data_IF_870427110160
#
_entry.id   IF_870427110160
#
_cell.length_a   1.000
_cell.length_b   1.000
_cell.length_c   1.000
_cell.angle_alpha   90.00
_cell.angle_beta   90.00
_cell.angle_gamma   90.00
#
_symmetry.space_group_name_H-M   'P 1'
#
loop_
_entity.id
_entity.type
_entity.pdbx_description
1 polymer ?
#
# COMPACT_ATOMS: atom_id res chain seq x y z
N UNK A 1 -16.85 50.37 28.76
CA UNK A 1 -16.11 49.91 27.97
C UNK A 1 -16.34 49.99 26.38
N UNK A 2 -15.84 50.41 25.51
CA UNK A 2 -15.69 51.58 24.68
C UNK A 2 -16.19 50.37 23.37
N UNK A 3 -17.79 51.04 22.86
CA UNK A 3 -18.54 49.88 21.75
C UNK A 3 -17.34 49.51 20.81
N UNK A 4 -16.39 50.51 20.07
CA UNK A 4 -15.89 50.51 18.93
C UNK A 4 -14.78 48.88 19.55
N UNK A 5 -14.31 48.93 20.70
CA UNK A 5 -13.53 47.96 21.36
C UNK A 5 -14.11 46.57 21.02
N UNK A 6 -15.51 46.40 21.39
CA UNK A 6 -16.49 45.81 21.16
C UNK A 6 -16.53 44.68 19.85
N UNK A 7 -17.09 45.94 18.80
CA UNK A 7 -16.72 45.42 17.52
C UNK A 7 -15.68 44.87 16.82
N UNK A 8 -14.68 45.53 17.06
CA UNK A 8 -13.59 45.08 16.37
C UNK A 8 -13.28 43.58 16.86
N UNK A 9 -12.96 43.18 18.38
CA UNK A 9 -12.99 42.10 18.57
C UNK A 9 -13.98 40.56 18.21
N UNK A 10 -15.27 41.23 17.86
CA UNK A 10 -16.07 40.62 17.31
C UNK A 10 -15.98 40.11 16.05
N UNK A 11 -15.70 41.44 14.84
CA UNK A 11 -15.01 41.07 13.83
C UNK A 11 -13.41 40.23 13.45
N UNK A 12 -12.67 40.22 14.29
CA UNK A 12 -11.64 39.48 14.59
C UNK A 12 -12.01 37.54 14.83
N UNK A 13 -12.94 37.84 15.61
CA UNK A 13 -13.33 36.35 15.98
C UNK A 13 -14.35 35.90 14.73
N UNK A 14 -15.00 36.69 14.43
CA UNK A 14 -16.02 36.02 12.98
C UNK A 14 -14.65 35.73 12.15
N UNK A 15 -13.97 36.59 11.81
CA UNK A 15 -12.72 36.40 10.79
C UNK A 15 -11.91 35.26 10.79
N UNK A 16 -11.70 34.91 12.45
CA UNK A 16 -10.79 34.18 13.42
C UNK A 16 -11.85 32.52 12.47
N UNK A 17 -12.77 32.33 12.99
CA UNK A 17 -13.92 31.51 12.79
C UNK A 17 -14.05 31.13 11.51
N UNK A 18 -13.96 32.33 10.59
CA UNK A 18 -14.73 32.14 9.45
C UNK A 18 -13.68 31.40 8.82
N UNK A 19 -12.18 31.75 8.78
CA UNK A 19 -10.82 31.42 8.07
C UNK A 19 -10.66 30.16 8.48
N UNK A 20 -10.60 29.77 9.74
CA UNK A 20 -10.81 28.44 10.25
C UNK A 20 -11.38 27.59 9.56
N UNK A 21 -12.74 27.59 9.44
CA UNK A 21 -14.02 26.83 9.40
C UNK A 21 -13.95 26.56 7.41
N UNK A 22 -13.51 27.59 6.76
CA UNK A 22 -12.99 27.71 5.33
C UNK A 22 -11.44 26.50 4.93
N UNK A 23 -10.53 26.96 6.41
CA UNK A 23 -9.34 26.08 6.49
C UNK A 23 -9.47 24.31 6.32
N UNK A 24 -10.43 23.92 7.40
CA UNK A 24 -11.19 22.99 7.65
C UNK A 24 -12.01 22.08 6.45
N UNK A 25 -12.65 22.71 5.88
CA UNK A 25 -13.42 21.93 4.86
C UNK A 25 -12.52 22.01 3.64
N UNK A 26 -10.91 22.75 3.06
CA UNK A 26 -10.31 22.60 2.58
C UNK A 26 -9.17 21.59 2.90
N UNK A 27 -9.41 20.99 3.90
CA UNK A 27 -8.23 20.48 4.56
C UNK A 27 -8.35 19.02 4.54
N UNK A 28 -9.69 18.30 4.72
CA UNK A 28 -10.54 17.36 4.19
C UNK A 28 -10.29 16.87 2.86
N UNK A 29 -9.51 16.03 2.17
CA UNK A 29 -9.55 15.40 1.37
C UNK A 29 -10.67 13.99 1.18
N UNK A 30 -10.52 13.52 0.32
CA UNK A 30 -11.11 12.21 -0.46
C UNK A 30 -10.23 10.88 -0.13
N UNK A 31 -10.48 9.84 -0.02
CA UNK A 31 -10.03 8.91 -0.09
C UNK A 31 -9.82 8.16 -1.54
N UNK A 32 -8.81 7.52 -1.54
CA UNK A 32 -8.41 6.54 -2.67
C UNK A 32 -9.67 6.27 -3.97
N UNK A 33 -10.39 5.02 -2.56
CA UNK A 33 -11.29 4.34 -3.31
C UNK A 33 -12.48 5.66 -3.54
N UNK A 34 -13.32 6.21 -2.81
CA UNK A 34 -13.98 7.61 -2.64
C UNK A 34 -13.69 8.28 -4.07
N UNK A 35 -12.55 8.62 -4.57
CA UNK A 35 -12.28 9.34 -5.86
C UNK A 35 -12.38 8.42 -6.55
N UNK A 36 -12.27 6.63 -6.50
CA UNK A 36 -12.29 6.13 -7.84
C UNK A 36 -13.64 5.57 -8.28
N UNK A 37 -14.44 5.19 -7.10
CA UNK A 37 -15.70 5.17 -7.15
C UNK A 37 -16.53 6.46 -7.93
N UNK A 38 -16.08 7.51 -7.61
CA UNK A 38 -16.48 8.54 -8.13
C UNK A 38 -16.29 8.99 -9.97
N UNK A 39 -15.19 8.59 -10.40
CA UNK A 39 -14.40 8.43 -11.74
C UNK A 39 -13.67 9.98 -11.54
N UNK A 40 -12.91 9.63 -10.45
CA UNK A 40 -12.15 11.21 -9.84
C UNK A 40 -10.71 10.84 -9.78
N UNK A 41 -10.43 9.83 -10.07
CA UNK A 41 -8.69 9.54 -10.22
C UNK A 41 -8.72 8.41 -10.83
N UNK A 42 -7.54 8.35 -11.49
CA UNK A 42 -6.65 7.56 -12.51
C UNK A 42 -5.32 7.01 -11.89
N UNK A 43 -5.05 5.73 -11.79
CA UNK A 43 -4.37 5.20 -10.93
C UNK A 43 -3.13 4.20 -12.35
N UNK A 44 -1.81 4.51 -12.60
CA UNK A 44 -1.19 4.24 -13.39
C UNK A 44 -0.17 3.44 -13.39
N UNK A 45 0.29 2.31 -13.73
CA UNK A 45 1.64 1.85 -13.27
C UNK A 45 2.83 1.75 -14.27
N UNK A 46 3.88 2.48 -14.21
CA UNK A 46 4.85 3.13 -14.68
C UNK A 46 6.10 2.52 -14.65
N UNK A 47 6.69 1.60 -13.33
CA UNK A 47 7.58 0.59 -13.96
C UNK A 47 7.46 -0.78 -14.21
N UNK A 48 8.85 -1.14 -15.12
CA UNK A 48 8.31 -2.43 -15.96
C UNK A 48 8.63 -3.30 -14.31
N UNK A 49 8.36 -4.92 -14.85
CA UNK A 49 8.64 -5.88 -14.35
C UNK A 49 9.94 -6.28 -13.65
N UNK A 50 10.37 -6.11 -12.15
CA UNK A 50 11.91 -6.53 -11.28
C UNK A 50 12.22 -5.23 -11.42
N UNK A 51 11.36 -4.30 -11.22
CA UNK A 51 11.74 -3.08 -10.60
C UNK A 51 11.29 -3.04 -8.85
N UNK A 52 11.97 -2.42 -8.01
CA UNK A 52 11.63 -2.44 -6.27
C UNK A 52 12.32 -1.12 -6.08
N UNK A 53 11.81 -0.27 -5.30
CA UNK A 53 10.05 -0.32 -5.75
C UNK A 53 9.53 0.19 -6.59
N UNK A 54 8.21 -0.07 -6.65
CA UNK A 54 7.49 0.20 -8.75
C UNK A 54 6.85 1.65 -7.95
N UNK A 55 7.10 2.35 -9.01
CA UNK A 55 6.19 3.71 -9.06
C UNK A 55 4.67 3.68 -9.60
N UNK A 56 3.88 4.63 -9.38
CA UNK A 56 2.34 4.35 -9.63
C UNK A 56 2.11 5.58 -9.50
N UNK A 57 1.27 5.83 -11.29
CA UNK A 57 1.29 7.83 -11.05
C UNK A 57 -0.25 7.72 -10.34
N UNK A 58 -0.40 8.28 -9.82
CA UNK A 58 -1.50 9.02 -9.44
C UNK A 58 -2.04 10.26 -9.61
N UNK A 59 -3.55 10.11 -10.51
CA UNK A 59 -4.10 11.49 -11.09
C UNK A 59 -5.37 11.71 -10.50
N UNK A 60 -5.34 12.98 -9.47
CA UNK A 60 -6.74 13.25 -9.13
C UNK A 60 -7.05 14.63 -10.29
N UNK A 61 -8.24 13.87 -10.77
CA UNK A 61 -9.25 15.10 -11.49
C UNK A 61 -10.68 15.21 -10.74
N UNK A 62 -10.29 14.77 -9.55
CA UNK A 62 -11.22 16.03 -8.74
C UNK A 62 -11.16 16.94 -8.42
N UNK A 63 -12.11 17.48 -7.79
CA UNK A 63 -12.05 19.12 -7.13
C UNK A 63 -11.53 19.01 -5.74
N UNK A 64 -11.30 18.19 -4.77
CA UNK A 64 -11.08 18.16 -3.74
C UNK A 64 -9.65 17.36 -4.04
N UNK A 65 -8.50 17.39 -2.63
CA UNK A 65 -7.44 17.20 -2.53
C UNK A 65 -7.67 15.48 -1.87
N UNK A 66 -6.92 14.86 -2.84
CA UNK A 66 -6.99 13.30 -2.58
C UNK A 66 -5.66 12.70 -1.79
N UNK A 67 -6.43 11.66 -0.57
CA UNK A 67 -5.49 11.42 0.32
C UNK A 67 -5.63 10.17 -0.07
N UNK A 68 -4.13 9.70 -0.41
CA UNK A 68 -3.42 8.20 -0.32
C UNK A 68 -2.68 7.76 0.66
N UNK A 69 -3.59 6.75 1.36
CA UNK A 69 -3.16 6.43 2.27
C UNK A 69 -2.03 4.80 2.64
N UNK A 70 -1.28 5.09 2.85
CA UNK A 70 0.02 3.70 2.87
C UNK A 70 -0.98 2.33 3.91
N UNK A 71 -0.26 1.51 3.07
CA UNK A 71 -1.04 0.08 2.69
C UNK A 71 -2.30 0.17 1.87
N UNK A 72 -2.46 0.87 1.06
CA UNK A 72 -4.00 0.84 0.09
C UNK A 72 -3.53 -0.19 -1.14
N UNK A 73 -4.27 -1.39 -1.02
CA UNK A 73 -4.25 -2.65 -2.32
C UNK A 73 -4.25 -2.00 -3.47
N UNK A 74 -3.61 -2.56 -4.54
CA UNK A 74 -4.17 -1.51 -5.71
C UNK A 74 -3.98 -2.87 -6.57
N UNK A 75 -5.71 -3.04 -7.26
CA UNK A 75 -5.35 -4.98 -8.22
C UNK A 75 -5.42 -3.91 -9.71
N UNK A 76 -5.23 -5.14 -10.16
CA UNK A 76 -5.04 -4.87 -11.88
C UNK A 76 -5.48 -6.30 -12.53
N UNK A 77 -5.82 -6.49 -13.40
CA UNK A 77 -6.50 -7.40 -14.38
C UNK A 77 -5.47 -7.66 -15.47
N UNK A 78 -4.37 -6.83 -16.06
CA UNK A 78 -3.20 -7.07 -16.74
C UNK A 78 -2.20 -7.02 -16.41
N UNK A 79 -1.89 -6.44 -15.46
CA UNK A 79 -0.61 -6.19 -14.14
C UNK A 79 -0.67 -6.56 -12.82
N UNK A 80 0.73 -6.93 -12.37
CA UNK A 80 0.63 -7.35 -10.68
C UNK A 80 -0.28 -6.77 -9.82
N UNK A 81 -0.77 -7.30 -8.83
CA UNK A 81 -1.36 -6.50 -8.04
C UNK A 81 0.02 -5.97 -6.52
N UNK A 82 -0.69 -4.60 -5.98
CA UNK A 82 0.69 -3.95 -5.30
C UNK A 82 0.04 -2.88 -4.21
N UNK A 83 0.85 -2.93 -3.27
CA UNK A 83 0.69 -2.57 -1.77
C UNK A 83 1.18 -1.10 -2.09
N UNK A 84 0.40 0.22 -1.48
CA UNK A 84 1.26 1.63 -1.91
C UNK A 84 1.83 1.73 -0.34
N UNK A 85 3.33 2.18 -0.39
CA UNK A 85 4.43 2.37 0.64
C UNK A 85 4.70 3.37 1.52
N UNK A 86 3.82 4.97 0.99
CA UNK A 86 3.78 6.15 1.56
C UNK A 86 2.55 6.74 1.69
N UNK A 87 2.33 7.53 2.47
CA UNK A 87 1.26 8.81 2.19
C UNK A 87 1.57 9.62 1.71
N UNK A 88 0.58 10.09 1.02
CA UNK A 88 0.60 11.25 -0.09
C UNK A 88 -0.92 12.00 -0.17
N UNK A 89 -0.27 13.15 0.22
CA UNK A 89 -2.08 14.35 -0.54
C UNK A 89 -1.64 15.14 -1.52
N UNK A 90 -2.39 14.68 -2.39
CA UNK A 90 -2.28 15.02 -3.90
C UNK A 90 -3.28 15.95 -4.86
N UNK A 91 -3.24 17.31 -4.58
CA UNK A 91 -3.93 18.52 -4.85
C UNK A 91 -5.03 17.92 -6.15
N UNK A 92 -6.10 19.04 -5.98
CA UNK A 92 -7.33 18.88 -6.93
C UNK A 92 -6.55 19.14 -8.60
N UNK A 93 -7.01 18.43 -9.77
CA UNK A 93 -6.58 18.52 -11.05
C UNK A 93 -4.86 18.19 -11.25
N UNK A 94 -4.42 17.70 -10.45
CA UNK A 94 -2.95 17.59 -10.42
C UNK A 94 -2.67 16.08 -10.32
N UNK A 95 -1.22 15.50 -10.34
CA UNK A 95 -0.97 13.91 -10.57
C UNK A 95 0.17 14.06 -9.61
N UNK A 96 0.75 13.11 -9.18
CA UNK A 96 1.64 12.76 -8.67
C UNK A 96 2.02 11.36 -8.59
N UNK A 97 3.15 10.56 -8.38
CA UNK A 97 3.63 9.63 -8.00
C UNK A 97 4.24 8.86 -6.62
N UNK A 98 3.50 7.81 -6.85
CA UNK A 98 3.99 6.80 -5.13
C UNK A 98 4.10 6.05 -5.29
N UNK A 99 5.23 5.47 -4.63
CA UNK A 99 5.95 3.78 -4.12
C UNK A 99 4.89 3.21 -3.94
N UNK A 100 5.43 1.61 -4.44
CA UNK A 100 4.22 0.24 -3.91
C UNK A 100 5.20 -0.22 -3.85
N UNK A 101 4.96 -1.87 -3.05
CA UNK A 101 5.86 -2.91 -3.21
C UNK A 101 4.52 -3.88 -4.00
N UNK A 102 4.70 -5.21 -5.07
CA UNK A 102 4.50 -5.84 -5.67
C UNK A 102 3.85 -6.98 -4.65
N UNK A 103 2.56 -7.50 -4.55
CA UNK A 103 1.77 -8.04 -3.89
C UNK A 103 1.66 -9.53 -4.42
N UNK A 104 1.91 -9.80 -6.30
CA UNK A 104 1.73 -11.25 -6.49
C UNK A 104 3.10 -11.41 -7.33
N UNK A 105 4.04 -12.40 -7.01
CA UNK A 105 5.38 -12.09 -7.52
C UNK A 105 5.05 -12.96 -8.76
N UNK A 106 4.13 -14.19 -8.92
CA UNK A 106 4.18 -14.87 -10.20
C UNK A 106 3.64 -14.04 -11.28
N UNK A 107 3.15 -12.82 -10.98
CA UNK A 107 2.34 -12.31 -12.10
C UNK A 107 3.74 -10.73 -12.50
N UNK A 108 3.69 -10.42 -13.50
CA UNK A 108 4.30 -9.30 -14.24
C UNK A 108 4.03 -7.86 -14.14
N UNK A 109 5.14 -6.71 -13.87
CA UNK A 109 4.30 -5.49 -13.99
C UNK A 109 4.06 -4.98 -15.35
N UNK A 110 3.30 -4.65 -15.82
CA UNK A 110 2.91 -3.84 -17.13
C UNK A 110 3.04 -2.53 -17.15
N UNK A 111 3.99 -1.77 -18.02
CA UNK A 111 3.43 -0.42 -17.24
C UNK A 111 2.23 0.10 -18.38
N UNK A 112 1.86 1.22 -17.91
CA UNK A 112 0.91 1.77 -18.47
C UNK A 112 -0.77 1.26 -18.42
N UNK A 113 -0.38 0.37 -17.66
CA UNK A 113 -1.94 -0.20 -16.99
C UNK A 113 -2.50 0.45 -15.99
N UNK A 114 -3.82 0.38 -16.27
CA UNK A 114 -4.66 0.76 -14.82
C UNK A 114 -4.90 -0.18 -13.99
N UNK A 115 -4.77 0.79 -12.44
CA UNK A 115 -4.88 0.05 -11.39
C UNK A 115 -6.23 0.61 -10.62
N UNK A 116 -6.83 -0.17 -9.97
CA UNK A 116 -7.91 0.08 -9.19
C UNK A 116 -7.69 -0.36 -7.45
N UNK A 117 -8.06 0.97 -6.98
CA UNK A 117 -8.16 0.67 -5.46
C UNK A 117 -8.75 -0.76 -4.52
N UNK A 118 -8.46 -1.41 -3.72
CA UNK A 118 -9.04 -2.74 -3.39
C UNK A 118 -8.96 -3.13 -2.19
N UNK A 119 -8.77 -1.54 -1.16
CA UNK A 119 -8.81 -1.88 0.29
C UNK A 119 -7.46 -1.87 0.76
N UNK A 120 -7.24 -2.45 2.05
CA UNK A 120 -5.82 -1.99 2.34
C UNK A 120 -5.46 -3.44 3.03
N UNK A 121 -4.35 -3.82 3.32
CA UNK A 121 -3.45 -4.77 3.56
C UNK A 121 -3.55 -4.98 4.83
N UNK A 122 -2.85 -6.33 5.06
CA UNK A 122 -1.91 -6.85 5.79
C UNK A 122 -1.61 -6.27 6.96
N UNK A 123 -1.65 -6.50 8.37
CA UNK A 123 -1.71 -5.93 9.23
C UNK A 123 0.15 -6.30 9.62
N UNK A 124 0.09 -7.41 8.55
CA UNK A 124 1.80 -8.09 8.71
C UNK A 124 2.54 -6.87 7.46
N UNK A 125 1.99 -6.75 6.25
CA UNK A 125 2.33 -6.01 5.27
C UNK A 125 2.34 -4.34 5.77
N UNK A 126 1.70 -4.21 6.51
CA UNK A 126 1.92 -2.76 6.84
C UNK A 126 2.86 -2.50 7.82
N UNK A 127 3.23 -3.59 8.67
CA UNK A 127 4.53 -3.56 10.19
C UNK A 127 5.98 -3.93 8.75
N UNK A 128 5.67 -4.36 7.89
CA UNK A 128 6.81 -4.40 6.90
C UNK A 128 6.91 -3.18 6.27
N UNK A 129 5.89 -2.65 5.64
CA UNK A 129 6.34 -1.48 5.15
C UNK A 129 6.00 -0.02 5.97
N UNK A 130 6.41 -0.13 7.01
CA UNK A 130 6.19 0.79 8.23
C UNK A 130 7.87 0.68 8.59
N UNK A 131 8.37 -0.57 8.58
CA UNK A 131 9.83 -0.79 9.02
C UNK A 131 10.90 -0.61 8.07
N UNK A 132 10.42 -0.39 6.65
CA UNK A 132 10.65 0.13 5.07
C UNK A 132 11.02 1.17 5.08
N UNK A 133 12.53 0.76 4.46
CA UNK A 133 13.29 2.39 3.60
C UNK A 133 13.09 2.01 2.29
N UNK A 134 12.02 2.41 1.46
CA UNK A 134 12.44 2.87 0.18
C UNK A 134 13.66 3.33 -0.47
N UNK A 135 13.75 3.76 -0.11
CA UNK A 135 15.60 4.79 -0.54
C UNK A 135 16.39 3.57 -0.42
N UNK A 136 16.75 2.72 0.05
CA UNK A 136 17.75 1.43 0.13
C UNK A 136 17.37 0.82 -0.50
N UNK A 137 18.06 0.24 -1.51
CA UNK A 137 17.82 -1.01 -2.58
C UNK A 137 17.83 -2.04 -1.79
N UNK A 138 18.71 -2.22 -0.80
CA UNK A 138 18.82 -3.48 -0.23
C UNK A 138 17.84 -3.53 0.54
N UNK A 139 17.50 -2.48 1.60
CA UNK A 139 16.08 -2.33 2.46
C UNK A 139 14.70 -3.03 1.50
N UNK A 140 14.62 -2.53 0.64
CA UNK A 140 13.60 -2.52 -0.14
C UNK A 140 13.36 -3.88 -1.18
N UNK A 141 14.11 -4.13 -1.08
CA UNK A 141 13.98 -5.95 -1.48
C UNK A 141 14.19 -6.43 -0.69
N UNK A 142 14.81 -6.55 0.36
CA UNK A 142 14.49 -7.35 1.99
C UNK A 142 13.12 -6.94 1.85
N UNK A 143 12.61 -5.85 1.98
CA UNK A 143 10.75 -5.80 2.57
C UNK A 143 9.79 -6.34 0.93
N UNK A 144 10.00 -5.89 -0.11
CA UNK A 144 9.61 -7.09 -1.35
C UNK A 144 9.75 -8.17 -0.34
N UNK A 145 10.27 -9.13 -0.92
CA UNK A 145 10.37 -10.09 -0.35
C UNK A 145 9.78 -10.93 0.67
N UNK A 146 10.06 -10.05 1.53
CA UNK A 146 9.01 -10.55 2.77
C UNK A 146 7.55 -10.47 2.81
N UNK A 147 6.95 -9.71 1.94
CA UNK A 147 5.86 -9.52 1.19
C UNK A 147 5.57 -10.70 0.34
N UNK A 148 6.14 -11.01 -0.05
CA UNK A 148 5.90 -12.26 -1.16
C UNK A 148 5.64 -13.69 -0.40
N UNK A 149 6.93 -13.95 0.38
CA UNK A 149 6.90 -14.68 1.71
C UNK A 149 5.38 -14.60 2.09
N UNK A 150 4.56 -13.66 2.51
CA UNK A 150 3.94 -13.59 3.26
C UNK A 150 2.27 -14.23 2.26
N UNK A 151 2.28 -13.42 0.99
CA UNK A 151 1.41 -13.54 0.31
C UNK A 151 1.60 -15.11 -0.61
N UNK A 152 2.51 -15.59 -0.77
CA UNK A 152 2.73 -16.87 -1.39
C UNK A 152 2.75 -18.10 -0.06
N UNK A 153 2.70 -17.55 0.70
CA UNK A 153 2.84 -18.58 2.28
C UNK A 153 4.06 -19.46 2.34
N UNK A 154 4.83 -18.68 2.06
CA UNK A 154 6.38 -18.77 1.75
C UNK A 154 6.80 -19.99 0.34
N UNK A 155 6.28 -19.70 -0.01
CA UNK A 155 6.91 -20.88 -1.66
C UNK A 155 6.29 -19.40 -2.58
N UNK A 156 7.73 -19.17 -3.02
CA UNK A 156 7.66 -18.40 -4.35
C UNK A 156 8.35 -18.82 -5.49
N UNK A 157 7.90 -18.73 -6.79
CA UNK A 157 8.36 -19.58 -7.60
C UNK A 157 9.56 -18.34 -8.29
N UNK A 158 10.93 -18.51 -8.31
CA UNK A 158 12.03 -17.41 -8.61
C UNK A 158 11.83 -17.92 -10.16
N UNK A 159 11.52 -18.66 -10.48
CA UNK A 159 11.20 -18.33 -12.33
C UNK A 159 10.08 -18.30 -12.95
N UNK A 160 9.52 -17.36 -12.61
CA UNK A 160 8.13 -16.52 -12.66
C UNK A 160 8.07 -15.53 -12.35
N UNK A 161 7.14 -14.86 -13.31
CA UNK A 161 6.26 -13.53 -13.14
C UNK A 161 7.19 -12.61 -12.74
N UNK A 162 7.09 -11.70 -11.54
CA UNK A 162 8.06 -10.29 -11.52
C UNK A 162 9.16 -11.03 -10.19
N UNK A 163 9.17 -12.14 -9.81
CA UNK A 163 10.03 -12.99 -8.91
C UNK A 163 11.19 -13.14 -10.53
N UNK A 164 11.01 -13.90 -11.29
CA UNK A 164 12.43 -13.87 -13.10
C UNK A 164 12.83 -12.77 -13.28
N UNK A 165 11.51 -12.02 -13.40
CA UNK A 165 12.02 -10.20 -13.59
C UNK A 165 12.76 -9.20 -12.88
N UNK A 166 13.33 -9.62 -11.81
CA UNK A 166 14.42 -9.56 -10.76
C UNK A 166 15.50 -9.26 -10.70
N UNK A 167 15.40 -11.11 -11.42
CA UNK A 167 16.61 -11.61 -11.45
C UNK A 167 17.06 -11.33 -12.27
N UNK A 168 16.39 -10.93 -13.89
CA UNK A 168 16.67 -10.02 -15.13
C UNK A 168 17.08 -8.62 -14.60
N UNK A 169 16.52 -7.79 -14.17
CA UNK A 169 16.47 -6.62 -14.05
C UNK A 169 17.61 -6.17 -12.77
N UNK A 170 17.74 -7.05 -11.88
CA UNK A 170 19.10 -6.44 -10.81
C UNK A 170 20.22 -7.51 -11.55
N UNK A 171 20.17 -7.66 -12.66
CA UNK A 171 21.50 -9.09 -12.75
C UNK A 171 21.76 -9.54 -11.90
N UNK A 172 21.14 -10.15 -10.93
CA UNK A 172 21.27 -11.02 -10.31
C UNK A 172 21.20 -12.60 -10.51
N UNK A 173 21.61 -13.59 -9.92
CA UNK A 173 21.43 -14.80 -10.21
C UNK A 173 20.08 -15.85 -9.59
N UNK A 174 19.21 -16.68 -9.37
CA UNK A 174 18.24 -17.33 -9.33
C UNK A 174 18.85 -17.73 -8.10
N UNK A 175 19.66 -18.52 -7.52
CA UNK A 175 20.25 -19.11 -6.25
C UNK A 175 20.34 -17.94 -5.32
N UNK A 176 20.74 -16.73 -5.81
CA UNK A 176 20.73 -15.35 -4.83
C UNK A 176 19.53 -14.89 -4.97
N UNK A 177 18.70 -15.04 -5.10
CA UNK A 177 16.73 -14.72 -4.87
C UNK A 177 16.77 -15.51 -4.01
N UNK A 178 16.67 -16.83 -4.38
CA UNK A 178 16.51 -18.37 -3.59
C UNK A 178 16.81 -17.53 -1.91
N UNK A 179 18.60 -17.23 -1.69
CA UNK A 179 19.06 -17.31 -0.67
C UNK A 179 18.46 -16.14 0.05
N UNK A 180 17.64 -14.90 -0.81
CA UNK A 180 17.41 -13.62 -0.34
C UNK A 180 15.75 -14.07 0.23
N UNK A 181 15.22 -14.73 -0.76
CA UNK A 181 13.95 -15.34 0.24
C UNK A 181 13.76 -16.36 1.10
N UNK A 182 14.83 -17.29 1.36
CA UNK A 182 14.88 -17.82 2.67
C UNK A 182 15.32 -17.09 3.77
N UNK A 183 16.05 -16.02 3.70
CA UNK A 183 16.58 -14.74 4.64
C UNK A 183 15.07 -14.00 4.99
N UNK A 184 14.07 -13.82 4.03
CA UNK A 184 13.26 -13.36 3.86
C UNK A 184 12.26 -14.07 4.81
N UNK A 185 12.07 -15.34 4.43
CA UNK A 185 11.08 -16.37 5.43
C UNK A 185 11.56 -16.28 7.01
N UNK A 186 12.93 -16.34 7.10
CA UNK A 186 13.55 -16.24 8.74
C UNK A 186 12.77 -15.24 9.30
N UNK A 187 13.19 -13.89 8.62
CA UNK A 187 12.88 -12.47 9.07
C UNK A 187 11.21 -12.54 9.13
N UNK A 188 10.20 -12.92 8.36
CA UNK A 188 8.95 -13.02 8.78
C UNK A 188 8.63 -14.04 9.99
N UNK A 189 9.05 -14.99 9.97
CA UNK A 189 9.33 -15.91 11.27
C UNK A 189 9.52 -15.41 12.55
N UNK A 190 10.90 -14.68 12.55
CA UNK A 190 11.09 -14.06 13.49
C UNK A 190 10.59 -12.90 14.39
N UNK A 191 9.80 -12.03 13.24
CA UNK A 191 9.58 -10.69 13.52
C UNK A 191 7.87 -10.86 13.88
N UNK A 192 7.29 -12.26 13.49
CA UNK A 192 5.87 -12.38 13.60
C UNK A 192 5.54 -13.48 14.96
N UNK A 193 6.56 -14.28 15.09
CA UNK A 193 6.66 -15.58 16.32
C UNK A 193 6.44 -16.69 15.25
N UNK A 194 6.58 -16.91 14.46
CA UNK A 194 5.76 -18.31 13.68
C UNK A 194 6.78 -19.04 12.95
N UNK A 195 6.75 -20.13 13.39
CA UNK A 195 7.04 -21.75 12.74
C UNK A 195 7.20 -21.14 11.19
N UNK A 196 7.30 -22.28 10.58
CA UNK A 196 7.60 -22.54 8.96
C UNK A 196 6.44 -22.92 8.38
N UNK A 197 6.02 -24.12 9.24
CA UNK A 197 4.57 -24.44 8.93
C UNK A 197 3.36 -23.23 9.30
N UNK A 198 3.63 -22.44 10.39
CA UNK A 198 2.72 -21.13 10.73
C UNK A 198 2.72 -20.75 9.82
N UNK A 199 4.04 -20.26 8.51
CA UNK A 199 4.38 -19.44 7.50
C UNK A 199 3.32 -20.51 6.45
N UNK A 200 3.27 -21.50 6.40
CA UNK A 200 2.24 -21.95 5.33
C UNK A 200 1.20 -22.04 5.48
N UNK A 201 0.54 -22.09 6.75
CA UNK A 201 -0.84 -22.03 7.14
C UNK A 201 -1.34 -20.61 7.41
N UNK A 202 -0.90 -19.51 6.63
CA UNK A 202 -1.21 -17.68 7.18
C UNK A 202 -2.28 -18.50 5.56
N UNK A 203 -3.56 -17.79 6.48
CA UNK A 203 -4.71 -18.44 5.66
C UNK A 203 -5.19 -16.32 5.20
N UNK A 204 -5.09 -16.04 3.97
CA UNK A 204 -5.97 -15.38 3.77
C UNK A 204 -6.64 -15.74 2.06
N UNK A 205 -8.19 -15.64 3.15
CA UNK A 205 -9.36 -15.83 2.53
C UNK A 205 -9.32 -14.91 1.68
N UNK A 206 -9.35 -14.27 0.80
CA UNK A 206 -9.95 -13.30 -0.28
C UNK A 206 -11.42 -13.67 -0.97
N UNK A 207 -12.39 -14.44 -0.24
CA UNK A 207 -13.02 -14.57 -0.77
C UNK A 207 -14.04 -13.14 -1.70
N UNK A 208 -14.17 -13.68 -2.61
CA UNK A 208 -14.93 -12.68 -3.78
C UNK A 208 -16.66 -12.14 -2.84
N UNK A 209 -16.37 -10.85 -3.45
CA UNK A 209 -17.75 -9.69 -3.01
C UNK A 209 -17.41 -9.25 -1.61
N UNK A 210 -17.69 -8.05 -1.50
CA UNK A 210 -18.48 -7.15 0.20
C UNK A 210 -17.85 -7.22 1.18
N UNK A 211 -16.48 -7.44 1.34
CA UNK A 211 -16.22 -6.20 2.53
C UNK A 211 -15.33 -5.85 2.98
N UNK A 212 -14.27 -4.84 3.44
CA UNK A 212 -12.86 -4.60 3.83
C UNK A 212 -13.22 -4.48 5.39
N UNK A 213 -13.86 -6.31 5.64
CA UNK A 213 -13.65 -6.52 6.77
C UNK A 213 -13.42 -8.22 7.20
N UNK A 214 -13.44 -9.18 6.01
CA UNK A 214 -13.31 -10.23 5.77
C UNK A 214 -11.82 -10.53 6.18
N UNK A 215 -10.92 -10.01 5.57
CA UNK A 215 -9.26 -9.74 5.64
C UNK A 215 -8.56 -9.70 7.29
N UNK A 216 -9.32 -9.32 8.40
CA UNK A 216 -8.95 -8.74 9.95
C UNK A 216 -9.65 -9.97 10.03
N UNK A 217 -11.18 -10.64 9.94
CA UNK A 217 -11.55 -11.46 10.75
C UNK A 217 -11.03 -12.92 10.47
N UNK A 218 -10.72 -13.25 9.24
CA UNK A 218 -10.08 -14.72 8.53
C UNK A 218 -8.28 -14.79 10.01
N UNK A 219 -8.05 -13.97 9.78
CA UNK A 219 -6.89 -14.07 10.77
C UNK A 219 -6.68 -13.80 12.19
N UNK A 220 -7.81 -12.91 12.46
CA UNK A 220 -8.13 -13.43 14.48
C UNK A 220 -9.02 -14.37 14.78
N UNK A 221 -9.32 -15.13 13.64
CA UNK A 221 -9.38 -16.78 14.16
C UNK A 221 -8.93 -17.39 14.07
N UNK A 222 -7.56 -17.22 13.07
CA UNK A 222 -6.22 -18.27 13.04
C UNK A 222 -5.82 -18.19 14.01
N UNK A 223 -5.32 -16.97 14.78
CA UNK A 223 -4.64 -16.39 15.65
C UNK A 223 -5.10 -16.81 16.80
N UNK A 224 -6.66 -16.91 17.29
CA UNK A 224 -6.97 -17.74 18.43
C UNK A 224 -7.14 -18.97 18.35
N UNK A 225 -7.67 -19.55 17.02
CA UNK A 225 -6.95 -21.39 17.09
C UNK A 225 -5.94 -21.54 17.25
N UNK A 226 -4.79 -21.14 16.54
CA UNK A 226 -3.32 -21.27 16.68
C UNK A 226 -2.63 -21.25 18.01
N UNK A 227 -3.23 -20.07 18.80
CA UNK A 227 -2.19 -19.88 19.69
C UNK A 227 -2.80 -19.73 21.24
N UNK A 228 -4.23 -20.67 21.15
CA UNK A 228 -5.27 -21.06 22.15
C UNK A 228 -5.74 -19.68 23.59
N UNK A 229 -5.67 -18.59 22.50
CA UNK A 229 -6.21 -17.55 23.71
C UNK A 229 -8.03 -17.71 22.90
#
# INVERSE_FOLDING_TARGET
MNIRLILLIMVVVVFAAGCGAMSFLSGGGITLEQAYDNKQVEIIQNTAAGTIPHNVTIKNNGTKPLVVDKGTLLKSKESQDLVIIEDKKINPNNNDTVQAYCIEPDQKAVPGTTLNPSGTASSQIKQIIDSSNPSDLQNATQSQMQIWIIVSKGDVDVYTGEAMAVVQTQKTKYYQLQEKLDIAKQNVMNRFNLTSEGVQNISFTAESDNSANTWISDFRQWFKNNLGI
#
